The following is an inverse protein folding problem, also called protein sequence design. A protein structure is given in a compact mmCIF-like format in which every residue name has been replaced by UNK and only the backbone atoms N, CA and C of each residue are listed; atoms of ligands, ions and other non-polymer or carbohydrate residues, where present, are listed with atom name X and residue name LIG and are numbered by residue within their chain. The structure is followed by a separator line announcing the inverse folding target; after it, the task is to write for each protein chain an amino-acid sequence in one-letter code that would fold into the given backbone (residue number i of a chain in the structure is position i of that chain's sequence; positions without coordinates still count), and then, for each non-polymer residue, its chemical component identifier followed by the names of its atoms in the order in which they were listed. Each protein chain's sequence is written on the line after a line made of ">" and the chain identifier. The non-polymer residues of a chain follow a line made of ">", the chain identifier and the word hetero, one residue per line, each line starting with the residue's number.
data_IF_041792442738
#
_entry.id   IF_041792442738
#
_cell.length_a   1.000
_cell.length_b   1.000
_cell.length_c   1.000
_cell.angle_alpha   90.00
_cell.angle_beta   90.00
_cell.angle_gamma   90.00
#
_symmetry.space_group_name_H-M   'P 1'
#
loop_
_entity.id
_entity.type
_entity.pdbx_description
1 polymer ?
#
# COMPACT_ATOMS: atom_id res chain seq x y z
N UNK A 1 0.47 48.57 0.94
CA UNK A 1 0.82 47.18 1.91
C UNK A 1 -0.89 46.63 1.38
N UNK A 2 -0.90 46.12 -0.03
CA UNK A 2 -2.12 45.00 -0.34
C UNK A 2 -2.38 43.74 0.27
N UNK A 3 -2.89 43.59 1.77
CA UNK A 3 -3.45 42.58 1.62
C UNK A 3 -4.28 42.02 0.83
N UNK A 4 -3.80 40.50 0.08
CA UNK A 4 -4.97 40.05 -0.92
C UNK A 4 -5.29 39.04 -0.08
N UNK A 5 -7.23 40.02 -0.33
CA UNK A 5 -8.14 38.58 0.44
C UNK A 5 -8.20 37.36 0.08
N UNK A 6 -7.76 36.47 0.58
CA UNK A 6 -7.56 35.34 -0.21
C UNK A 6 -8.83 34.41 -0.22
N UNK A 7 -9.92 34.76 -0.83
CA UNK A 7 -11.40 34.21 -1.26
C UNK A 7 -11.08 32.96 -2.34
N UNK A 8 -10.24 32.30 -2.01
CA UNK A 8 -9.77 31.13 -2.65
C UNK A 8 -9.47 29.98 -1.52
N UNK A 9 -10.23 29.59 -0.97
CA UNK A 9 -10.49 28.36 -0.47
C UNK A 9 -11.45 27.99 0.72
N UNK A 10 -12.78 28.59 0.23
CA UNK A 10 -13.90 27.98 0.23
C UNK A 10 -14.62 27.12 -0.89
N UNK A 11 -13.98 25.74 -1.13
CA UNK A 11 -14.58 24.84 -1.23
C UNK A 11 -15.86 24.60 -0.23
N UNK A 12 -17.17 24.98 -0.13
CA UNK A 12 -18.46 24.91 0.52
C UNK A 12 -18.60 23.50 0.20
N UNK A 13 -18.39 22.61 1.00
CA UNK A 13 -18.15 21.25 1.30
C UNK A 13 -19.63 20.79 1.89
N UNK A 14 -20.90 21.41 1.29
CA UNK A 14 -22.13 21.45 2.03
C UNK A 14 -23.10 20.38 1.65
N UNK A 15 -22.49 19.96 0.68
CA UNK A 15 -23.05 18.66 0.10
C UNK A 15 -22.65 17.61 -0.53
N UNK A 16 -21.09 17.33 -0.08
CA UNK A 16 -21.10 16.02 -0.01
C UNK A 16 -21.25 14.88 0.67
N UNK A 17 -22.24 14.66 0.10
CA UNK A 17 -22.85 12.99 0.85
C UNK A 17 -21.50 12.79 1.37
N UNK A 18 -21.74 12.42 2.84
CA UNK A 18 -20.26 12.10 3.17
C UNK A 18 -20.75 10.65 2.61
N UNK A 19 -19.04 10.26 2.11
CA UNK A 19 -19.23 8.96 1.53
C UNK A 19 -20.12 7.51 2.52
N UNK A 20 -20.83 6.97 2.19
CA UNK A 20 -21.01 6.03 3.42
C UNK A 20 -19.81 5.42 4.00
N UNK A 21 -19.28 5.10 4.53
CA UNK A 21 -18.20 4.63 4.60
C UNK A 21 -18.33 3.22 4.67
N UNK A 22 -17.93 2.34 3.46
CA UNK A 22 -18.23 0.88 3.41
C UNK A 22 -17.20 -0.13 4.96
N UNK A 23 -17.81 -0.21 6.02
CA UNK A 23 -16.90 -1.07 6.76
C UNK A 23 -15.69 -1.60 6.37
N UNK A 24 -15.01 -1.14 6.37
CA UNK A 24 -13.80 -2.35 5.67
C UNK A 24 -13.87 -3.31 6.78
N UNK A 25 -13.99 -4.52 6.61
CA UNK A 25 -13.76 -6.24 6.97
C UNK A 25 -12.34 -6.34 6.91
N UNK A 26 -11.87 -6.03 7.86
CA UNK A 26 -10.54 -6.79 8.09
C UNK A 26 -10.32 -8.37 8.23
N UNK A 27 -9.37 -8.71 7.26
CA UNK A 27 -9.21 -10.20 7.50
C UNK A 27 -8.94 -10.69 9.19
N UNK A 28 -9.23 -11.49 9.60
CA UNK A 28 -9.37 -11.87 10.99
C UNK A 28 -8.36 -12.91 11.46
N UNK A 29 -7.97 -13.75 10.68
CA UNK A 29 -7.17 -14.55 10.68
C UNK A 29 -6.20 -14.72 9.41
N UNK A 30 -4.70 -15.05 9.69
CA UNK A 30 -3.90 -14.82 9.09
C UNK A 30 -2.39 -15.58 9.26
N UNK A 31 -1.56 -15.57 8.19
CA UNK A 31 0.00 -15.26 8.82
C UNK A 31 0.78 -15.03 7.21
N UNK A 32 1.93 -14.37 7.76
CA UNK A 32 2.60 -14.49 6.57
C UNK A 32 4.28 -14.73 6.90
N UNK A 33 4.79 -15.46 6.49
CA UNK A 33 6.69 -15.38 6.35
C UNK A 33 6.78 -15.17 5.25
N UNK A 34 8.33 -14.51 5.36
CA UNK A 34 9.42 -14.16 4.28
C UNK A 34 10.53 -14.77 4.73
N UNK A 35 10.65 -15.47 4.19
CA UNK A 35 12.35 -15.44 3.78
C UNK A 35 13.34 -15.15 2.80
N UNK A 36 14.51 -14.61 3.35
CA UNK A 36 15.73 -13.72 2.62
C UNK A 36 16.73 -14.84 2.49
N UNK A 37 17.33 -15.33 1.39
CA UNK A 37 18.43 -16.20 0.95
C UNK A 37 19.44 -15.57 0.42
N UNK A 38 20.45 -15.23 1.02
CA UNK A 38 22.01 -14.73 0.55
C UNK A 38 22.01 -15.96 -0.88
N UNK A 39 21.70 -15.37 -2.08
CA UNK A 39 22.72 -16.06 -3.25
C UNK A 39 23.68 -15.81 -3.74
N UNK A 40 24.26 -15.09 -3.70
CA UNK A 40 25.89 -14.23 -3.37
C UNK A 40 25.76 -13.19 -3.16
N UNK A 41 27.24 -12.30 -2.95
CA UNK A 41 27.24 -10.98 -2.51
C UNK A 41 26.96 -9.44 -3.42
N UNK A 42 25.30 -9.55 -4.19
CA UNK A 42 25.08 -8.56 -4.93
C UNK A 42 23.20 -8.91 -5.04
N UNK A 43 22.78 -10.80 -4.14
CA UNK A 43 21.43 -11.12 -4.73
C UNK A 43 21.13 -12.02 -3.51
N UNK A 44 20.03 -11.77 -3.26
CA UNK A 44 19.05 -12.55 -2.26
C UNK A 44 18.07 -12.79 -3.24
N UNK A 45 17.72 -14.44 -2.85
CA UNK A 45 16.26 -14.40 -2.98
C UNK A 45 15.11 -14.50 -2.11
N UNK A 46 14.04 -13.68 -2.33
CA UNK A 46 13.02 -13.73 -1.58
C UNK A 46 11.82 -14.28 -1.95
N UNK A 47 11.64 -15.28 -1.06
CA UNK A 47 10.09 -15.85 -0.98
C UNK A 47 8.92 -15.52 0.16
N UNK A 48 7.86 -14.69 -0.39
CA UNK A 48 6.40 -14.94 0.43
C UNK A 48 5.68 -15.54 0.33
N UNK A 49 5.39 -16.32 1.43
CA UNK A 49 4.70 -17.01 1.75
C UNK A 49 3.12 -16.49 2.55
N UNK A 50 2.16 -16.23 2.08
CA UNK A 50 1.12 -15.80 2.91
C UNK A 50 -0.43 -16.30 2.59
N UNK A 51 -1.08 -16.08 3.73
CA UNK A 51 -2.15 -16.96 3.84
C UNK A 51 -3.52 -16.05 4.79
N UNK A 52 -4.62 -16.45 4.43
CA UNK A 52 -5.81 -15.11 5.24
C UNK A 52 -6.95 -16.29 4.76
N UNK A 53 -7.94 -15.99 5.75
CA UNK A 53 -9.13 -16.76 5.95
C UNK A 53 -9.84 -15.23 5.80
N UNK A 54 -10.70 -15.37 4.18
CA UNK A 54 -11.28 -14.53 3.10
C UNK A 54 -13.11 -14.94 3.78
N UNK A 55 -13.90 -13.84 4.17
CA UNK A 55 -15.19 -13.65 4.25
C UNK A 55 -16.04 -13.58 2.93
N UNK A 56 -15.76 -13.52 1.89
CA UNK A 56 -15.90 -12.83 0.10
C UNK A 56 -14.86 -13.11 -0.38
N UNK A 57 -15.17 -13.16 -1.83
CA UNK A 57 -14.81 -13.10 -3.09
C UNK A 57 -13.91 -11.70 -3.36
N UNK A 58 -14.80 -10.95 -2.95
CA UNK A 58 -14.17 -9.12 -3.12
C UNK A 58 -13.29 -9.11 -1.98
N UNK A 59 -13.01 -9.35 -0.69
CA UNK A 59 -12.12 -9.57 0.00
C UNK A 59 -10.74 -10.11 -0.01
N UNK A 60 -10.84 -11.43 -0.76
CA UNK A 60 -10.16 -12.12 -1.20
C UNK A 60 -9.20 -11.09 -2.09
N UNK A 61 -9.87 -10.43 -3.68
CA UNK A 61 -9.68 -9.90 -4.59
C UNK A 61 -8.97 -8.63 -4.27
N UNK A 62 -8.83 -8.00 -2.82
CA UNK A 62 -8.49 -6.71 -2.47
C UNK A 62 -7.40 -7.48 -1.56
N UNK A 63 -7.09 -8.28 -1.02
CA UNK A 63 -6.07 -8.69 -0.56
C UNK A 63 -4.58 -9.19 -0.88
N UNK A 64 -5.05 -10.09 -2.20
CA UNK A 64 -4.44 -10.22 -2.92
C UNK A 64 -3.31 -8.89 -3.64
N UNK A 65 -3.92 -7.98 -3.71
CA UNK A 65 -4.04 -6.78 -4.53
C UNK A 65 -2.76 -6.26 -3.57
N UNK A 66 -3.18 -6.08 -2.37
CA UNK A 66 -2.76 -5.41 -1.33
C UNK A 66 -1.37 -5.93 -1.27
N UNK A 67 -0.93 -7.33 -1.08
CA UNK A 67 -0.31 -8.41 -1.19
C UNK A 67 0.96 -8.08 -2.35
N UNK A 68 0.60 -7.69 -3.25
CA UNK A 68 1.23 -7.76 -4.67
C UNK A 68 2.24 -5.90 -4.28
N UNK A 69 1.21 -5.62 -3.85
CA UNK A 69 1.76 -3.69 -3.61
C UNK A 69 2.11 -3.98 -2.25
N UNK A 70 2.58 -4.61 -1.49
CA UNK A 70 3.30 -4.64 -0.68
C UNK A 70 4.88 -4.95 -1.13
N UNK A 71 4.55 -5.84 -2.12
CA UNK A 71 6.09 -6.83 -2.48
C UNK A 71 6.86 -5.86 -3.62
N UNK A 72 6.32 -4.58 -4.51
CA UNK A 72 6.45 -4.03 -4.91
C UNK A 72 7.35 -3.00 -3.90
N UNK A 73 6.21 -2.39 -3.48
CA UNK A 73 7.25 -1.41 -2.33
C UNK A 73 8.60 -2.14 -1.68
N UNK A 74 8.20 -2.73 -1.63
CA UNK A 74 9.51 -3.68 -0.28
C UNK A 74 10.78 -3.89 -1.52
N UNK A 75 10.28 -4.72 -2.72
CA UNK A 75 11.48 -4.63 -3.75
C UNK A 75 12.14 -2.82 -4.37
N UNK A 76 10.98 -1.90 -4.31
CA UNK A 76 11.66 -0.18 -4.54
C UNK A 76 12.74 -0.11 -3.40
N UNK A 77 12.03 -0.57 -2.42
CA UNK A 77 12.90 -0.13 -1.07
C UNK A 77 14.66 -0.48 -1.06
N UNK A 78 14.56 -2.02 -1.11
CA UNK A 78 15.92 -2.56 -0.94
C UNK A 78 16.40 -2.36 -2.67
N UNK A 79 15.83 -1.97 -3.47
CA UNK A 79 16.58 -1.90 -5.03
C UNK A 79 17.69 -0.93 -4.82
N UNK A 80 18.83 -1.56 -5.26
CA UNK A 80 20.11 -0.11 -4.98
C UNK A 80 19.31 1.27 -5.67
N UNK A 81 19.72 2.24 -4.82
CA UNK A 81 19.37 3.76 -5.58
C UNK A 81 20.12 4.07 -6.44
N UNK A 82 19.78 3.69 -7.82
CA UNK A 82 20.85 3.65 -8.49
C UNK A 82 20.83 5.39 -9.20
N UNK A 83 21.01 6.02 -7.99
CA UNK A 83 20.72 7.87 -7.97
C UNK A 83 21.88 8.22 -8.27
N UNK A 84 23.00 7.67 -8.39
CA UNK A 84 24.69 8.14 -8.44
C UNK A 84 25.08 7.99 -9.51
N UNK A 85 24.18 7.37 -10.61
CA UNK A 85 25.44 7.28 -11.95
C UNK A 85 24.94 7.67 -12.88
N UNK A 86 25.46 9.05 -12.85
CA UNK A 86 25.50 10.43 -13.59
C UNK A 86 26.56 11.65 -13.71
#
# INVERSE_FOLDING_TARGET
>A
MNTIDSTVNRLSNTDAKTPKLVPVKWVKEGWGVRTITEVDEATVDVVDDQWAACESKLQADYLVAQWAQFLVRWEQIVAPSNFLAQ
#
